data_IF_938083261505
#
_entry.id   IF_938083261505
#
_cell.length_a   1.000
_cell.length_b   1.000
_cell.length_c   1.000
_cell.angle_alpha   90.00
_cell.angle_beta   90.00
_cell.angle_gamma   90.00
#
_symmetry.space_group_name_H-M   'P 1'
#
loop_
_entity.id
_entity.type
_entity.pdbx_description
1 polymer ?
#
# COMPACT_ATOMS: atom_id res chain seq x y z
N UNK A 1 12.48 -8.65 11.12
CA UNK A 1 10.76 -8.37 11.10
C UNK A 1 10.61 -7.02 10.24
N UNK A 2 9.19 -7.14 9.21
CA UNK A 2 9.16 -5.95 8.70
C UNK A 2 7.47 -5.73 9.45
N UNK A 3 7.54 -4.31 10.01
CA UNK A 3 6.37 -3.92 10.65
C UNK A 3 5.69 -2.61 10.26
N UNK A 4 4.30 -2.74 10.85
CA UNK A 4 3.24 -1.33 10.16
C UNK A 4 4.19 -0.18 9.86
N UNK A 5 4.87 0.20 10.64
CA UNK A 5 5.80 1.25 10.73
C UNK A 5 6.35 1.59 9.05
N UNK A 6 6.81 0.29 8.84
CA UNK A 6 7.88 -0.09 7.60
C UNK A 6 6.58 0.06 6.31
N UNK A 7 5.42 -0.13 6.46
CA UNK A 7 4.66 -0.43 5.07
C UNK A 7 3.65 0.96 5.25
N UNK A 8 3.45 2.00 6.03
CA UNK A 8 3.53 3.01 5.77
C UNK A 8 3.93 3.63 4.23
N UNK A 9 2.95 3.83 3.46
CA UNK A 9 2.67 4.89 2.96
C UNK A 9 3.67 4.30 1.57
N UNK A 10 3.10 2.65 1.66
CA UNK A 10 3.97 1.71 0.44
C UNK A 10 2.71 1.57 0.28
N UNK A 11 2.27 0.63 -1.15
CA UNK A 11 1.32 -0.05 -2.10
C UNK A 11 2.23 -1.32 -1.83
N UNK A 12 1.21 -2.32 -0.84
CA UNK A 12 1.99 -3.89 -1.12
C UNK A 12 0.87 -4.75 -1.86
N UNK A 13 1.73 -5.63 -2.44
CA UNK A 13 0.39 -6.92 -3.42
C UNK A 13 0.93 -8.13 -3.12
N UNK A 14 -0.60 -8.91 -2.68
CA UNK A 14 -0.18 -10.24 -2.70
C UNK A 14 -0.52 -10.88 -3.29
N UNK A 15 0.14 -11.32 -4.35
CA UNK A 15 -0.76 -12.26 -4.99
C UNK A 15 -0.18 -13.82 -5.10
N UNK A 16 -0.93 -14.56 -4.51
CA UNK A 16 -1.32 -15.77 -4.10
C UNK A 16 -2.02 -17.00 -5.45
N UNK A 17 -2.10 -16.45 -6.35
CA UNK A 17 -1.88 -17.46 -7.55
C UNK A 17 -0.20 -17.52 -7.94
N UNK A 18 0.46 -16.30 -7.92
CA UNK A 18 1.41 -16.53 -8.48
C UNK A 18 2.83 -16.93 -6.98
N UNK A 19 2.01 -16.90 -5.80
CA UNK A 19 2.88 -16.91 -4.74
C UNK A 19 4.04 -15.64 -4.82
N UNK A 20 3.72 -14.76 -4.77
CA UNK A 20 4.78 -13.73 -5.32
C UNK A 20 4.07 -12.26 -4.23
N UNK A 21 5.17 -11.71 -3.69
CA UNK A 21 4.70 -10.10 -3.22
C UNK A 21 5.83 -9.02 -3.53
N UNK A 22 4.46 -8.23 -4.29
CA UNK A 22 5.39 -6.75 -5.19
C UNK A 22 4.63 -5.85 -3.67
N UNK A 23 5.94 -4.55 -4.45
CA UNK A 23 5.87 -3.41 -3.62
C UNK A 23 5.85 -2.31 -4.13
N UNK A 24 5.41 -1.07 -4.15
CA UNK A 24 6.04 0.19 -4.78
C UNK A 24 6.81 0.29 -4.06
N UNK A 25 7.43 1.85 -4.79
CA UNK A 25 8.51 2.68 -3.35
C UNK A 25 7.66 3.28 -2.93
N UNK A 26 7.84 4.45 -1.93
CA UNK A 26 7.26 5.18 -1.14
C UNK A 26 6.31 5.82 -1.81
N UNK A 27 5.04 5.80 -1.48
CA UNK A 27 3.73 6.84 -2.81
C UNK A 27 4.04 8.69 -2.68
N UNK A 28 4.90 9.22 -1.08
CA UNK A 28 5.30 10.41 -1.37
C UNK A 28 6.11 10.59 -2.74
N UNK A 29 7.04 9.80 -3.08
CA UNK A 29 7.33 10.08 -4.20
C UNK A 29 6.31 10.56 -5.28
N UNK A 30 5.64 9.39 -5.15
CA UNK A 30 4.71 10.33 -6.29
C UNK A 30 3.82 11.36 -5.94
N UNK A 31 3.47 11.63 -5.01
CA UNK A 31 2.85 12.88 -4.02
C UNK A 31 1.55 12.34 -3.83
N UNK A 32 1.32 11.17 -3.00
CA UNK A 32 0.36 10.61 -2.79
C UNK A 32 0.56 10.07 -1.65
N UNK A 33 -0.27 9.41 -0.81
CA UNK A 33 -0.57 8.66 0.23
C UNK A 33 -1.62 7.72 0.44
N UNK A 34 -1.55 6.67 0.94
CA UNK A 34 -2.84 5.77 1.48
C UNK A 34 -3.59 6.06 1.94
N UNK A 35 -3.90 7.58 2.56
CA UNK A 35 -4.98 7.95 3.30
C UNK A 35 -5.98 8.64 1.83
N UNK A 36 -4.83 9.05 0.78
CA UNK A 36 -5.44 10.12 -0.08
C UNK A 36 -6.51 8.83 -1.32
N UNK A 37 -6.53 7.88 -0.90
CA UNK A 37 -7.85 7.09 -1.62
C UNK A 37 -9.20 7.39 -0.97
N UNK A 38 -10.23 7.76 -2.13
CA UNK A 38 -11.82 8.10 -1.89
C UNK A 38 -12.40 6.80 -1.64
N UNK A 39 -12.15 7.07 0.08
CA UNK A 39 -13.29 6.14 0.79
C UNK A 39 -14.76 6.53 0.91
N UNK A 40 -15.50 6.10 -0.01
CA UNK A 40 -17.17 6.43 -0.07
C UNK A 40 -17.68 6.03 1.13
N UNK A 41 -18.06 6.00 2.30
CA UNK A 41 -18.67 5.43 3.25
C UNK A 41 -20.40 5.15 2.69
N UNK A 42 -20.87 3.68 2.42
CA UNK A 42 -22.33 4.40 2.29
C UNK A 42 -22.87 3.25 3.75
N UNK A 43 -23.30 4.13 4.62
CA UNK A 43 -23.59 3.84 5.77
C UNK A 43 -24.78 2.70 5.60
#
# INVERSE_FOLDING_TARGET
>A
IIGGLQLEDNLIEIDLAKNTLGFSSTLLGRQTNCANFNFTSTA
#
